data_IF_816576020806
#
_entry.id   IF_816576020806
#
_cell.length_a   1.000
_cell.length_b   1.000
_cell.length_c   1.000
_cell.angle_alpha   90.00
_cell.angle_beta   90.00
_cell.angle_gamma   90.00
#
_symmetry.space_group_name_H-M   'P 1'
#
loop_
_entity.id
_entity.type
_entity.pdbx_description
1 polymer ?
#
# COMPACT_ATOMS: atom_id res chain seq x y z
N UNK A 1 -6.04 -18.41 27.61
CA UNK A 1 -5.82 -18.02 26.52
C UNK A 1 -4.24 -18.36 26.53
N UNK A 2 -3.88 -18.86 25.55
CA UNK A 2 -2.41 -19.42 25.30
C UNK A 2 -2.00 -17.99 24.32
N UNK A 3 -0.56 -17.20 25.06
CA UNK A 3 0.27 -16.20 24.37
C UNK A 3 1.48 -16.95 23.63
N UNK A 4 1.35 -16.68 22.97
CA UNK A 4 2.32 -16.98 21.52
C UNK A 4 3.36 -16.42 20.97
N UNK A 5 4.23 -15.97 21.32
CA UNK A 5 5.74 -14.79 20.83
C UNK A 5 5.83 -14.82 19.10
N UNK A 6 5.17 -13.85 18.74
CA UNK A 6 4.83 -13.89 17.00
C UNK A 6 6.40 -14.93 16.38
N UNK A 7 7.88 -14.06 16.55
CA UNK A 7 8.94 -14.25 16.41
C UNK A 7 8.84 -15.72 16.72
N UNK A 8 8.96 -16.23 17.61
CA UNK A 8 8.71 -17.74 17.69
C UNK A 8 8.02 -18.80 17.06
N UNK A 9 7.30 -18.14 16.18
CA UNK A 9 6.19 -18.98 15.28
C UNK A 9 6.77 -18.50 13.84
N UNK A 10 7.36 -17.43 14.02
CA UNK A 10 7.68 -17.25 11.66
C UNK A 10 9.29 -18.35 11.48
N UNK A 11 9.49 -18.48 9.98
CA UNK A 11 8.05 -18.39 9.31
C UNK A 11 7.23 -20.22 9.54
N UNK A 12 7.35 -20.84 9.98
CA UNK A 12 7.44 -22.46 10.19
C UNK A 12 6.00 -22.65 10.63
N UNK A 13 4.99 -21.34 10.98
CA UNK A 13 3.48 -22.04 12.02
C UNK A 13 2.94 -20.61 11.51
N UNK A 14 3.80 -19.71 11.28
CA UNK A 14 2.86 -18.10 10.78
C UNK A 14 3.76 -17.23 10.18
N UNK A 15 2.67 -17.09 8.67
CA UNK A 15 3.39 -16.05 7.56
C UNK A 15 2.87 -14.90 7.95
N UNK A 16 3.94 -14.25 7.53
CA UNK A 16 3.84 -12.50 7.63
C UNK A 16 3.82 -12.32 5.84
N UNK A 17 2.58 -12.46 5.53
CA UNK A 17 2.39 -11.67 3.82
C UNK A 17 2.58 -10.64 3.70
N UNK A 18 3.15 -10.55 2.82
CA UNK A 18 2.71 -8.82 2.01
C UNK A 18 4.18 -7.98 3.00
N UNK A 19 5.38 -8.45 3.84
CA UNK A 19 6.72 -8.07 4.62
C UNK A 19 7.58 -9.03 3.99
N UNK A 20 8.65 -7.85 3.30
CA UNK A 20 9.78 -7.80 2.94
C UNK A 20 11.05 -8.21 3.64
N UNK A 21 10.62 -7.68 4.70
CA UNK A 21 11.91 -7.64 6.14
C UNK A 21 11.33 -7.19 7.30
N UNK A 22 11.81 -7.32 8.39
CA UNK A 22 11.75 -6.94 9.91
C UNK A 22 13.04 -5.66 9.94
N UNK A 23 12.19 -5.24 11.25
CA UNK A 23 13.15 -4.60 12.53
C UNK A 23 12.85 -5.26 13.49
N UNK A 24 13.99 -5.74 14.37
CA UNK A 24 13.70 -6.42 15.54
C UNK A 24 13.63 -4.78 16.66
N UNK A 25 12.31 -5.53 17.75
CA UNK A 25 12.25 -4.34 18.60
C UNK A 25 12.15 -4.66 19.80
N UNK A 26 12.75 -4.27 21.07
CA UNK A 26 12.45 -4.80 22.15
C UNK A 26 11.35 -5.77 22.94
N UNK A 27 10.21 -4.89 22.27
CA UNK A 27 8.79 -5.96 22.21
C UNK A 27 8.37 -6.91 21.30
N UNK A 28 8.49 -6.75 20.41
CA UNK A 28 8.22 -6.91 18.98
C UNK A 28 9.23 -6.92 17.99
N UNK A 29 8.18 -7.56 16.67
CA UNK A 29 8.85 -7.32 15.39
C UNK A 29 7.93 -6.20 14.40
N UNK A 30 9.07 -5.13 14.10
CA UNK A 30 8.48 -4.32 12.94
C UNK A 30 8.28 -4.84 11.88
N UNK A 31 7.43 -4.65 11.12
CA UNK A 31 6.98 -5.06 9.80
C UNK A 31 8.23 -3.77 8.46
N UNK A 32 8.75 -5.13 7.40
CA UNK A 32 9.02 -4.01 6.23
C UNK A 32 8.35 -4.28 4.88
N UNK A 33 7.86 -3.26 4.52
CA UNK A 33 7.39 -3.67 3.11
C UNK A 33 8.59 -3.80 1.81
N UNK A 34 10.06 -3.25 2.11
CA UNK A 34 11.25 -3.62 1.16
C UNK A 34 11.97 -4.24 1.92
N UNK A 35 12.62 -4.98 1.31
CA UNK A 35 14.17 -5.57 2.00
C UNK A 35 15.30 -4.70 2.04
N UNK A 36 15.98 -5.18 3.08
CA UNK A 36 17.05 -4.51 4.07
C UNK A 36 17.94 -4.13 2.92
N UNK A 37 18.26 -5.25 2.28
CA UNK A 37 19.24 -3.99 1.04
C UNK A 37 18.83 -3.25 0.32
N UNK A 38 17.64 -2.00 0.32
CA UNK A 38 17.34 -0.87 0.28
C UNK A 38 17.47 -0.29 0.64
N UNK A 39 17.92 -0.25 2.16
CA UNK A 39 18.44 0.46 3.42
C UNK A 39 18.92 1.85 2.94
N UNK A 40 20.38 1.73 2.19
CA UNK A 40 21.07 2.55 1.74
C UNK A 40 20.70 3.51 0.79
N UNK A 41 19.51 2.78 0.38
CA UNK A 41 18.90 4.13 -1.25
C UNK A 41 17.20 4.45 -0.73
N UNK A 42 17.54 4.21 0.44
CA UNK A 42 15.86 4.66 0.30
C UNK A 42 16.04 6.29 1.32
N UNK A 43 15.12 7.35 0.23
CA UNK A 43 14.93 8.70 0.88
C UNK A 43 14.32 8.65 2.26
N UNK A 44 14.89 9.43 3.33
CA UNK A 44 14.77 9.67 4.84
C UNK A 44 12.99 9.72 4.83
N UNK A 45 12.50 10.10 3.51
CA UNK A 45 11.20 10.34 3.98
C UNK A 45 10.21 9.14 3.70
N UNK A 46 10.74 8.43 2.99
CA UNK A 46 9.90 6.83 2.63
C UNK A 46 9.95 5.99 3.77
N UNK A 47 11.20 6.00 4.64
CA UNK A 47 11.01 5.20 5.85
C UNK A 47 10.32 4.45 6.44
N UNK A 48 9.10 6.17 6.66
CA UNK A 48 7.99 6.08 7.27
C UNK A 48 7.14 4.63 6.78
N UNK A 49 6.78 5.36 5.61
CA UNK A 49 6.04 4.32 4.76
C UNK A 49 6.44 3.34 4.90
N UNK A 50 7.31 2.34 4.36
CA UNK A 50 7.89 1.62 4.31
C UNK A 50 7.84 0.53 5.43
N UNK A 51 7.85 0.77 6.71
CA UNK A 51 7.12 0.54 8.17
C UNK A 51 5.72 0.49 7.77
N UNK A 52 4.96 1.21 7.20
CA UNK A 52 3.48 0.88 7.62
C UNK A 52 2.99 -0.76 6.81
N UNK A 53 2.22 -1.48 7.78
CA UNK A 53 1.95 -2.61 6.88
C UNK A 53 1.01 -2.69 5.95
N UNK A 54 0.48 -1.35 5.30
CA UNK A 54 -0.51 -1.94 4.40
C UNK A 54 -0.36 -2.79 3.22
N UNK A 55 -1.46 -3.70 3.31
CA UNK A 55 -1.46 -4.68 2.43
C UNK A 55 -0.85 -5.91 3.41
N UNK A 56 -0.33 -6.02 4.42
CA UNK A 56 0.82 -6.87 5.29
C UNK A 56 -0.37 -7.39 5.79
N UNK A 57 -0.30 -9.20 5.67
CA UNK A 57 -0.88 -10.28 6.89
C UNK A 57 0.00 -10.64 7.61
N UNK A 58 -0.97 -11.65 8.89
CA UNK A 58 -0.49 -12.70 9.09
C UNK A 58 -1.25 -13.87 8.07
N UNK A 59 -0.69 -14.67 8.76
CA UNK A 59 -1.68 -16.01 7.73
C UNK A 59 -0.72 -17.32 9.21
N UNK A 60 -2.09 -18.20 9.14
CA UNK A 60 -1.52 -19.18 9.66
C UNK A 60 -2.74 -20.23 9.81
N UNK A 61 -2.87 -21.29 10.49
CA UNK A 61 -4.18 -22.66 10.33
C UNK A 61 -4.11 -22.58 12.56
N UNK A 62 -5.85 -22.52 12.43
CA UNK A 62 -5.75 -22.66 13.89
C UNK A 62 -7.38 -23.35 13.83
N UNK A 63 -7.53 -24.29 14.92
CA UNK A 63 -8.45 -24.60 15.28
C UNK A 63 -9.44 -24.05 16.30
N UNK A 64 -8.80 -22.60 16.96
CA UNK A 64 -9.09 -21.76 17.98
C UNK A 64 -10.17 -20.94 17.18
N UNK A 65 -11.57 -21.17 18.25
CA UNK A 65 -12.57 -19.98 18.40
C UNK A 65 -12.30 -18.86 18.30
N UNK A 66 -11.11 -18.51 19.24
CA UNK A 66 -10.66 -16.77 19.15
C UNK A 66 -9.84 -16.59 19.06
N UNK A 67 -9.45 -15.54 18.10
CA UNK A 67 -7.79 -15.26 17.88
C UNK A 67 -7.43 -14.10 18.30
N UNK A 68 -6.40 -13.70 18.68
CA UNK A 68 -5.73 -12.25 19.25
C UNK A 68 -4.71 -12.07 18.76
N UNK A 69 -4.33 -11.12 18.73
CA UNK A 69 -3.01 -10.03 18.61
C UNK A 69 -2.39 -9.43 19.61
N UNK A 70 -1.37 -9.56 20.04
CA UNK A 70 -0.86 -8.43 20.77
C UNK A 70 0.15 -7.99 20.20
N UNK A 71 -0.29 -6.51 19.97
CA UNK A 71 0.93 -5.15 19.11
C UNK A 71 1.08 -4.10 20.32
N UNK A 72 2.33 -3.36 19.64
CA UNK A 72 2.29 -2.02 19.97
C UNK A 72 2.39 -1.30 18.43
N UNK A 73 1.72 -0.09 18.67
CA UNK A 73 1.14 0.68 17.41
C UNK A 73 1.73 1.86 17.40
N UNK A 74 2.05 2.75 16.81
CA UNK A 74 2.18 4.49 16.83
C UNK A 74 1.52 4.69 15.35
N UNK A 75 0.41 5.81 16.31
CA UNK A 75 -0.31 6.51 15.29
C UNK A 75 0.69 7.53 14.88
N UNK A 76 0.31 8.41 13.50
CA UNK A 76 0.60 9.63 13.39
C UNK A 76 -0.64 10.26 13.35
N UNK A 77 -0.75 11.50 13.91
CA UNK A 77 -1.92 12.20 14.20
C UNK A 77 -1.27 13.74 13.79
N UNK A 78 -1.67 14.41 12.84
CA UNK A 78 -1.55 16.26 12.70
C UNK A 78 -3.33 16.58 13.36
N UNK A 79 -2.99 17.52 14.40
CA UNK A 79 -4.25 18.36 14.86
C UNK A 79 -4.53 19.47 13.92
N UNK A 80 -5.51 19.65 13.80
CA UNK A 80 -6.44 19.05 15.00
C UNK A 80 -7.41 18.06 14.65
N UNK A 81 -7.09 16.96 13.74
CA UNK A 81 -7.06 16.01 13.26
C UNK A 81 -7.59 14.77 14.89
N UNK A 82 -8.32 14.22 14.73
CA UNK A 82 -8.63 13.33 16.34
C UNK A 82 -7.70 11.78 15.31
N UNK A 83 -7.42 11.52 16.48
CA UNK A 83 -6.80 9.87 16.57
C UNK A 83 -7.64 9.19 16.04
N UNK A 84 -7.51 8.40 14.91
CA UNK A 84 -7.91 7.13 14.08
C UNK A 84 -7.85 5.72 15.00
N UNK A 85 -8.53 5.05 15.18
CA UNK A 85 -8.22 3.94 15.88
C UNK A 85 -7.26 3.15 14.90
N UNK A 86 -6.39 2.17 15.67
CA UNK A 86 -6.21 1.04 14.86
C UNK A 86 -7.03 -0.34 14.84
N UNK A 87 -7.36 -0.61 13.76
CA UNK A 87 -8.07 -1.47 12.92
C UNK A 87 -7.43 -2.69 12.62
N UNK A 88 -7.53 -3.76 12.61
CA UNK A 88 -7.30 -5.12 12.09
C UNK A 88 -8.32 -5.65 11.76
N UNK A 89 -8.45 -6.51 10.74
CA UNK A 89 -9.12 -7.18 10.15
C UNK A 89 -8.76 -8.98 10.15
N UNK A 90 -9.84 -9.63 10.70
CA UNK A 90 -9.09 -10.83 10.28
C UNK A 90 -10.60 -11.56 9.24
N UNK A 91 -10.10 -12.12 8.27
CA UNK A 91 -10.39 -12.97 6.99
C UNK A 91 -10.36 -14.71 7.35
N UNK A 92 -11.56 -15.65 7.18
CA UNK A 92 -11.20 -16.61 7.21
C UNK A 92 -12.58 -16.94 5.60
N UNK A 93 -12.41 -18.10 5.56
CA UNK A 93 -13.44 -18.46 4.15
C UNK A 93 -14.68 -18.44 4.05
N UNK A 94 -15.35 -18.21 5.55
CA UNK A 94 -17.14 -18.00 5.79
C UNK A 94 -17.06 -16.02 6.10
N UNK A 95 -16.04 -15.40 6.13
CA UNK A 95 -16.31 -13.95 6.69
C UNK A 95 -14.84 -13.41 7.02
N UNK A 96 -15.20 -12.11 7.21
CA UNK A 96 -14.41 -10.91 7.17
C UNK A 96 -14.77 -9.79 8.56
N UNK A 97 -14.39 -10.21 9.65
CA UNK A 97 -14.32 -9.31 10.91
C UNK A 97 -13.51 -8.48 11.15
N UNK A 98 -13.58 -7.12 11.83
CA UNK A 98 -12.86 -6.12 12.15
C UNK A 98 -13.29 -5.76 13.14
N UNK A 99 -12.02 -5.86 14.20
CA UNK A 99 -11.82 -5.41 15.60
C UNK A 99 -10.59 -4.12 15.59
N UNK A 100 -10.78 -3.29 16.66
CA UNK A 100 -10.10 -1.93 17.06
C UNK A 100 -9.40 -1.98 18.27
N UNK A 101 -8.49 -0.74 18.74
CA UNK A 101 -7.80 -0.24 19.79
C UNK A 101 -7.38 0.92 19.23
N UNK A 102 -7.47 1.72 20.81
CA UNK A 102 -7.31 3.28 20.92
C UNK A 102 -5.94 3.32 21.65
N UNK A 103 -5.00 2.38 22.00
CA UNK A 103 -3.97 2.28 22.44
C UNK A 103 -2.87 2.32 21.83
N UNK A 104 -1.50 2.02 22.75
CA UNK A 104 -0.35 2.79 22.05
C UNK A 104 0.07 4.17 21.52
N UNK A 105 1.46 4.45 20.63
CA UNK A 105 1.79 5.49 20.99
C UNK A 105 1.44 6.68 19.65
N UNK A 106 1.72 7.70 20.02
CA UNK A 106 1.22 8.40 19.36
C UNK A 106 2.63 9.46 18.84
N UNK A 107 2.65 9.73 17.49
CA UNK A 107 3.51 10.65 16.77
C UNK A 107 2.31 12.19 16.67
N UNK A 108 2.34 12.90 17.62
CA UNK A 108 1.84 13.82 17.47
C UNK A 108 2.44 15.30 16.23
N UNK A 109 2.29 15.66 15.60
CA UNK A 109 2.85 16.82 13.98
C UNK A 109 2.54 17.94 14.82
N UNK A 110 3.90 19.01 15.15
CA UNK A 110 3.55 20.19 15.35
C UNK A 110 3.02 21.05 14.35
N UNK A 111 1.74 21.69 14.69
CA UNK A 111 1.22 22.42 13.44
C UNK A 111 1.96 23.59 13.58
N UNK A 112 2.70 24.37 14.39
CA UNK A 112 3.57 25.52 14.19
C UNK A 112 5.27 25.25 13.38
N UNK A 113 5.46 24.24 13.34
CA UNK A 113 6.89 23.99 13.55
C UNK A 113 6.97 22.61 12.39
N UNK A 114 7.26 23.36 10.95
CA UNK A 114 7.18 22.10 9.68
C UNK A 114 8.25 21.30 10.31
N UNK A 115 8.13 20.12 10.04
CA UNK A 115 8.94 18.74 10.71
C UNK A 115 9.21 18.55 12.25
N UNK A 116 8.32 19.06 12.90
CA UNK A 116 8.35 19.05 14.54
C UNK A 116 7.39 17.67 14.71
N UNK A 117 8.10 16.90 15.59
CA UNK A 117 6.81 16.27 16.69
C UNK A 117 7.22 15.69 17.77
N UNK A 118 5.92 15.37 18.47
CA UNK A 118 6.33 14.89 19.76
C UNK A 118 5.66 13.36 19.92
N UNK A 119 6.78 12.86 20.71
CA UNK A 119 6.43 11.13 20.62
C UNK A 119 5.95 11.14 21.78
N UNK A 120 4.50 11.05 22.26
CA UNK A 120 3.54 10.25 23.26
C UNK A 120 3.53 8.74 23.27
N UNK A 121 4.43 8.49 24.31
CA UNK A 121 4.25 6.85 25.02
C UNK A 121 3.13 6.51 24.97
N UNK A 122 2.48 5.17 24.62
CA UNK A 122 1.67 4.41 25.03
C UNK A 122 1.24 2.98 25.37
N UNK A 123 1.08 1.91 25.96
CA UNK A 123 1.00 0.66 26.52
C UNK A 123 0.18 -0.29 25.21
N UNK A 124 1.30 -1.15 25.00
CA UNK A 124 0.89 -2.52 23.96
C UNK A 124 -0.32 -2.93 24.05
N UNK A 125 -1.47 -3.52 23.41
CA UNK A 125 -2.53 -4.09 23.57
C UNK A 125 -2.98 -5.20 22.83
N UNK A 126 -3.91 -6.05 23.13
CA UNK A 126 -4.05 -7.21 22.64
C UNK A 126 -5.38 -6.92 22.01
N UNK A 127 -5.59 -6.89 20.77
CA UNK A 127 -6.96 -7.15 19.89
C UNK A 127 -7.53 -8.82 19.82
N UNK A 128 -8.66 -8.52 19.92
CA UNK A 128 -9.26 -9.97 19.54
C UNK A 128 -10.59 -10.32 18.74
N UNK A 129 -10.65 -11.29 18.10
CA UNK A 129 -11.76 -12.08 17.55
C UNK A 129 -12.06 -12.77 17.82
N UNK A 130 -13.62 -13.11 18.29
CA UNK A 130 -14.23 -13.91 18.86
C UNK A 130 -15.53 -14.91 18.24
N UNK A 131 -15.94 -15.94 19.09
CA UNK A 131 -17.13 -16.73 18.14
C UNK A 131 -16.44 -17.16 16.41
N UNK A 132 -15.76 -17.65 16.37
CA UNK A 132 -14.66 -18.18 15.17
C UNK A 132 -15.76 -19.32 15.07
N UNK A 133 -15.98 -19.92 13.77
CA UNK A 133 -16.08 -21.34 13.68
C UNK A 133 -15.16 -22.92 14.18
N UNK A 134 -15.49 -23.80 14.85
CA UNK A 134 -14.97 -24.77 14.97
C UNK A 134 -13.96 -25.55 14.02
N UNK A 135 -13.21 -26.20 14.49
CA UNK A 135 -12.24 -27.32 13.57
C UNK A 135 -10.88 -26.36 12.70
N UNK A 136 -10.10 -26.79 12.06
CA UNK A 136 -9.12 -26.27 11.58
C UNK A 136 -9.48 -24.99 10.28
N UNK A 137 -8.82 -24.42 10.74
CA UNK A 137 -9.19 -22.80 9.57
C UNK A 137 -8.07 -22.18 9.48
N UNK A 138 -8.16 -21.78 7.63
CA UNK A 138 -7.05 -20.34 7.79
C UNK A 138 -7.60 -19.36 8.23
N UNK A 139 -6.56 -18.63 8.69
CA UNK A 139 -6.68 -16.97 9.39
C UNK A 139 -5.91 -16.14 8.29
N UNK A 140 -6.04 -15.13 7.99
CA UNK A 140 -5.72 -14.07 7.06
C UNK A 140 -5.65 -12.59 8.21
N UNK A 141 -4.67 -12.20 9.30
CA UNK A 141 -5.54 -11.02 10.18
C UNK A 141 -4.19 -10.19 9.31
N UNK A 142 -5.23 -9.01 8.73
CA UNK A 142 -4.60 -7.84 7.90
C UNK A 142 -4.11 -6.70 8.75
N UNK A 143 -3.33 -6.48 8.65
CA UNK A 143 -2.41 -5.03 9.88
C UNK A 143 -2.71 -4.01 9.65
N UNK A 144 -3.24 -3.24 10.60
CA UNK A 144 -3.07 -1.66 10.76
C UNK A 144 -2.59 -0.62 9.30
N UNK A 145 -2.92 -0.44 8.48
CA UNK A 145 -2.14 0.06 7.29
C UNK A 145 -1.72 1.40 7.35
N UNK A 146 -2.49 2.32 8.52
CA UNK A 146 -2.20 3.68 8.64
C UNK A 146 -1.23 3.89 10.32
N UNK A 147 -0.68 2.90 10.66
CA UNK A 147 0.01 3.08 12.16
C UNK A 147 1.36 2.04 11.21
N UNK A 148 2.77 2.72 12.14
CA UNK A 148 3.51 1.52 12.61
C UNK A 148 2.97 0.44 13.39
N UNK A 149 3.37 -0.57 13.10
CA UNK A 149 2.90 -1.64 14.23
C UNK A 149 4.08 -2.53 14.58
N UNK A 150 4.41 -2.29 15.95
CA UNK A 150 5.26 -4.09 16.34
C UNK A 150 4.41 -4.97 16.64
N UNK A 151 4.60 -6.24 15.84
CA UNK A 151 3.97 -7.23 16.41
C UNK A 151 4.47 -8.37 17.33
N UNK A 152 3.84 -8.51 18.27
CA UNK A 152 4.40 -9.43 19.95
C UNK A 152 3.91 -11.22 19.92
N UNK A 153 2.33 -10.68 20.09
CA UNK A 153 2.06 -12.22 20.38
C UNK A 153 0.72 -12.91 19.76
N UNK A 154 -0.03 -14.13 19.53
CA UNK A 154 -0.99 -14.00 18.81
C UNK A 154 -1.59 -15.02 20.15
N UNK A 155 -2.16 -14.94 20.21
CA UNK A 155 -3.37 -15.05 21.08
C UNK A 155 -4.13 -16.14 20.80
N UNK A 156 -4.37 -17.63 21.26
CA UNK A 156 -5.74 -18.61 20.92
C UNK A 156 -5.93 -19.09 21.73
N UNK A 157 -7.01 -20.14 22.09
CA UNK A 157 -7.51 -20.53 23.11
C UNK A 157 -6.55 -21.96 23.56
N UNK A 158 -6.63 -22.09 25.09
CA UNK A 158 -5.81 -23.22 25.57
C UNK A 158 -6.03 -24.47 24.98
N UNK A 159 -4.73 -25.09 24.37
CA UNK A 159 -4.82 -26.29 23.66
C UNK A 159 -5.15 -26.01 22.47
N UNK A 160 -5.26 -24.78 21.88
CA UNK A 160 -5.60 -25.02 20.23
C UNK A 160 -4.52 -24.90 19.70
N UNK A 161 -4.07 -25.44 17.86
CA UNK A 161 -3.44 -25.84 17.55
C UNK A 161 -2.95 -23.96 16.28
N UNK A 162 -1.96 -23.83 16.32
CA UNK A 162 -1.50 -22.84 15.49
C UNK A 162 -0.43 -23.68 14.46
N UNK A 163 -0.29 -23.54 13.52
CA UNK A 163 0.10 -24.59 12.29
C UNK A 163 0.55 -23.22 10.82
N UNK A 164 1.16 -23.80 10.19
CA UNK A 164 1.29 -23.00 8.68
C UNK A 164 -0.12 -23.47 7.82
N UNK A 165 -0.24 -22.73 7.06
CA UNK A 165 -1.13 -22.74 5.98
C UNK A 165 -0.72 -23.36 4.97
N UNK A 166 -1.32 -24.41 4.18
CA UNK A 166 -0.82 -24.58 2.95
C UNK A 166 -0.54 -23.53 1.65
N UNK A 167 0.14 -23.51 0.94
CA UNK A 167 0.65 -22.91 0.09
C UNK A 167 -0.37 -22.16 -0.65
N UNK A 168 -0.53 -21.07 -0.99
CA UNK A 168 -1.61 -19.72 -0.95
C UNK A 168 -1.33 -20.17 -2.45
N UNK A 169 -2.49 -21.01 -3.43
CA UNK A 169 -2.69 -21.21 -4.54
C UNK A 169 -3.12 -19.66 -5.73
N UNK A 170 -3.38 -18.63 -4.98
CA UNK A 170 -3.96 -17.78 -5.42
C UNK A 170 -2.63 -16.69 -6.32
N UNK A 171 -2.93 -16.61 -7.59
CA UNK A 171 -1.96 -15.55 -8.12
C UNK A 171 -1.26 -14.97 -7.51
N UNK A 172 -0.03 -14.31 -7.62
CA UNK A 172 0.80 -13.24 -6.99
C UNK A 172 0.67 -11.68 -7.71
N UNK A 173 0.04 -10.73 -6.93
CA UNK A 173 -0.20 -9.29 -7.74
C UNK A 173 0.63 -8.40 -7.20
N UNK A 174 1.59 -8.20 -7.53
CA UNK A 174 2.78 -7.22 -6.99
C UNK A 174 2.18 -5.86 -7.37
N UNK A 175 2.04 -5.08 -6.60
CA UNK A 175 1.58 -3.48 -6.83
C UNK A 175 2.51 -2.16 -6.40
N UNK A 176 2.81 -1.34 -7.13
CA UNK A 176 3.50 -0.50 -7.08
C UNK A 176 3.05 0.71 -7.31
N UNK A 177 2.79 1.58 -6.14
CA UNK A 177 1.96 2.89 -6.15
C UNK A 177 2.54 4.43 -4.81
N UNK A 178 1.54 5.10 -5.21
CA UNK A 178 1.24 6.44 -4.29
C UNK A 178 0.54 6.24 -3.18
N UNK A 179 0.60 7.19 -2.17
CA UNK A 179 -0.08 7.33 -1.06
C UNK A 179 -2.02 7.29 -1.87
N UNK A 180 -2.16 7.06 -2.73
CA UNK A 180 -3.57 6.64 -3.03
C UNK A 180 -3.90 5.10 -3.13
N UNK A 181 -2.80 4.59 -3.32
CA UNK A 181 -2.14 2.77 -3.00
C UNK A 181 -1.58 2.40 -1.51
N UNK A 182 -0.90 3.31 -1.08
CA UNK A 182 -1.29 3.40 0.83
C UNK A 182 -2.11 3.07 1.50
N UNK A 183 -3.30 3.99 0.65
CA UNK A 183 -4.67 4.07 1.27
C UNK A 183 -4.91 4.25 2.58
N UNK A 184 -4.18 5.63 3.18
CA UNK A 184 -3.97 5.81 4.65
C UNK A 184 -5.47 6.08 4.76
N UNK A 185 -6.43 6.52 4.18
CA UNK A 185 -7.48 7.26 4.49
C UNK A 185 -9.09 6.17 4.63
N UNK A 186 -8.39 4.81 4.05
CA UNK A 186 -9.37 3.94 4.20
C UNK A 186 -9.89 3.49 5.33
N UNK A 187 -11.16 2.92 6.14
CA UNK A 187 -11.95 2.70 7.00
C UNK A 187 -10.57 1.71 8.10
N UNK A 188 -10.46 0.60 7.19
CA UNK A 188 -9.91 -0.49 7.87
C UNK A 188 -8.84 -0.98 6.33
N UNK A 189 -7.69 -2.07 6.88
CA UNK A 189 -6.90 -2.81 6.05
C UNK A 189 -7.12 -3.48 4.76
N UNK A 190 -8.57 -4.17 5.18
CA UNK A 190 -9.10 -5.02 4.21
C UNK A 190 -9.92 -4.17 3.04
N UNK A 191 -9.95 -3.05 3.49
CA UNK A 191 -10.71 -1.64 2.72
C UNK A 191 -9.91 -1.24 1.92
N UNK A 192 -8.52 -0.95 1.56
CA UNK A 192 -7.80 -0.26 0.92
C UNK A 192 -8.04 -0.70 -0.30
N UNK A 193 -8.23 0.10 -1.03
CA UNK A 193 -8.19 0.20 -2.88
C UNK A 193 -7.88 -1.51 -3.57
N UNK A 194 -6.43 -1.48 -3.25
CA UNK A 194 -5.95 -2.65 -3.80
C UNK A 194 -5.99 -4.07 -3.00
N UNK A 195 -6.75 -3.93 -1.56
CA UNK A 195 -6.88 -5.07 -1.11
C UNK A 195 -8.47 -5.59 -1.73
N UNK A 196 -9.16 -4.17 -1.43
CA UNK A 196 -10.59 -5.00 -2.56
C UNK A 196 -10.54 -5.31 -3.68
N UNK A 197 -9.58 -4.74 -4.54
CA UNK A 197 -9.03 -5.24 -5.87
C UNK A 197 -8.79 -7.13 -5.37
N UNK A 198 -7.91 -6.80 -5.10
CA UNK A 198 -6.83 -8.52 -4.47
C UNK A 198 -8.27 -9.95 -4.13
N UNK A 199 -9.09 -9.21 -3.47
CA UNK A 199 -10.08 -9.88 -2.43
C UNK A 199 -10.72 -10.34 -3.59
N UNK A 200 -11.89 -9.13 -4.62
CA UNK A 200 -12.47 -9.24 -5.66
C UNK A 200 -11.95 -9.93 -6.87
N UNK A 201 -10.61 -9.92 -7.13
CA UNK A 201 -10.39 -10.78 -8.45
C UNK A 201 -9.42 -12.18 -7.82
N UNK A 202 -9.57 -12.50 -6.38
CA UNK A 202 -9.29 -13.62 -5.89
C UNK A 202 -7.12 -14.04 -6.09
N UNK A 203 -6.57 -12.72 -5.54
CA UNK A 203 -5.03 -12.91 -5.85
C UNK A 203 -4.37 -12.49 -4.77
N UNK A 204 -3.04 -12.79 -4.46
CA UNK A 204 -2.48 -12.59 -2.96
C UNK A 204 -1.95 -11.19 -3.15
N UNK A 205 -2.22 -10.23 -2.43
CA UNK A 205 -1.42 -8.83 -2.71
C UNK A 205 0.06 -8.60 -2.18
N UNK A 206 1.09 -8.40 -2.90
CA UNK A 206 1.66 -7.39 -2.42
C UNK A 206 1.95 -6.08 -2.55
N UNK A 207 1.35 -5.55 -1.58
CA UNK A 207 1.58 -4.30 -1.77
C UNK A 207 2.78 -3.25 -1.58
N UNK A 208 3.22 -2.19 -2.59
CA UNK A 208 3.92 -1.64 -2.58
C UNK A 208 3.96 -0.33 -2.28
N UNK A 209 2.49 0.25 -2.18
CA UNK A 209 2.26 1.50 -2.18
C UNK A 209 2.85 2.22 -1.10
N UNK A 210 3.72 3.78 -1.44
CA UNK A 210 4.33 4.27 -0.44
C UNK A 210 3.89 5.64 -0.31
N UNK A 211 3.59 6.32 0.62
CA UNK A 211 2.74 7.23 0.57
C UNK A 211 3.60 8.60 0.43
N UNK A 212 3.53 9.24 -1.08
CA UNK A 212 4.22 10.42 -1.10
C UNK A 212 5.27 10.05 -2.23
N UNK A 213 5.67 8.96 -2.22
CA UNK A 213 7.14 8.82 -2.64
C UNK A 213 7.24 7.49 -3.72
N UNK A 214 6.02 7.67 -5.03
CA UNK A 214 6.45 6.74 -6.40
C UNK A 214 6.81 7.91 -6.98
N UNK A 215 8.24 7.88 -7.16
CA UNK A 215 9.21 8.33 -8.21
C UNK A 215 9.83 7.24 -9.12
N UNK A 216 9.67 6.48 -9.32
CA UNK A 216 10.13 5.29 -10.41
C UNK A 216 11.51 4.92 -9.65
N UNK A 217 11.59 4.29 -8.49
CA UNK A 217 12.88 4.47 -7.52
C UNK A 217 13.33 2.94 -8.18
N UNK A 218 14.40 3.10 -8.55
CA UNK A 218 15.30 1.75 -9.43
C UNK A 218 15.40 0.34 -8.03
N UNK A 219 15.23 1.21 -6.98
CA UNK A 219 15.47 0.07 -6.02
C UNK A 219 14.09 -0.46 -5.50
N UNK A 220 12.99 0.26 -5.94
CA UNK A 220 11.96 -1.05 -5.93
C UNK A 220 11.80 -1.93 -7.15
N UNK A 221 11.96 -1.07 -7.96
CA UNK A 221 11.82 -1.97 -9.49
C UNK A 221 13.02 -2.97 -9.41
N UNK A 222 14.11 -3.15 -8.90
CA UNK A 222 15.11 -3.98 -8.70
C UNK A 222 14.45 -4.77 -7.64
N UNK A 223 13.54 -4.48 -6.60
CA UNK A 223 12.97 -5.45 -5.75
C UNK A 223 11.71 -5.95 -6.14
N UNK A 224 10.59 -5.68 -6.88
CA UNK A 224 9.94 -6.09 -7.68
C UNK A 224 10.72 -6.97 -8.84
N UNK A 225 11.23 -6.89 -9.53
CA UNK A 225 12.14 -7.85 -10.46
C UNK A 225 12.82 -9.16 -9.69
N UNK A 226 13.00 -9.01 -8.28
CA UNK A 226 14.07 -9.97 -7.48
C UNK A 226 12.83 -11.29 -6.49
N UNK A 227 11.89 -10.90 -6.37
CA UNK A 227 10.33 -11.75 -5.47
C UNK A 227 10.00 -12.77 -6.50
N UNK A 228 10.47 -13.71 -5.54
CA UNK A 228 10.41 -15.24 -6.52
C UNK A 228 9.25 -15.50 -7.21
N UNK A 229 8.02 -15.33 -6.51
CA UNK A 229 6.92 -15.62 -7.38
C UNK A 229 6.04 -14.23 -7.20
N UNK A 230 5.53 -13.93 -8.82
CA UNK A 230 5.12 -12.66 -9.32
C UNK A 230 4.43 -13.03 -10.81
N UNK A 231 3.11 -13.23 -10.32
CA UNK A 231 2.34 -13.46 -11.84
C UNK A 231 1.82 -12.32 -12.05
N UNK A 232 1.18 -11.08 -11.41
CA UNK A 232 1.29 -10.03 -12.17
C UNK A 232 1.66 -8.52 -11.98
N UNK A 233 2.04 -7.78 -12.17
CA UNK A 233 2.59 -6.54 -11.93
C UNK A 233 1.90 -5.36 -11.89
N UNK A 234 1.45 -4.44 -11.25
CA UNK A 234 0.80 -3.39 -11.66
C UNK A 234 1.99 -1.97 -11.00
N UNK A 235 1.48 -1.22 -12.40
CA UNK A 235 2.11 0.45 -11.36
C UNK A 235 1.76 1.16 -11.73
N UNK A 236 1.29 2.02 -10.78
CA UNK A 236 0.48 3.25 -10.57
C UNK A 236 1.04 4.22 -10.10
N UNK A 237 1.55 4.90 -10.98
CA UNK A 237 2.59 6.01 -10.70
C UNK A 237 2.13 7.60 -11.46
N UNK A 238 2.81 8.87 -11.43
CA UNK A 238 2.57 10.17 -11.72
C UNK A 238 2.41 11.03 -10.75
N UNK A 239 1.24 10.96 -9.85
CA UNK A 239 0.86 12.02 -8.68
C UNK A 239 1.98 12.43 -7.94
N UNK A 240 2.89 11.53 -7.18
CA UNK A 240 4.06 12.02 -6.46
C UNK A 240 4.94 12.66 -7.37
N UNK A 241 4.76 12.33 -8.76
CA UNK A 241 5.97 13.10 -9.57
C UNK A 241 5.65 14.66 -9.87
N UNK A 242 4.09 15.06 -9.43
CA UNK A 242 3.33 16.33 -9.87
C UNK A 242 3.71 16.78 -8.68
N UNK A 243 2.71 16.37 -7.62
CA UNK A 243 3.39 16.92 -6.45
C UNK A 243 4.27 17.68 -5.87
N UNK A 244 5.31 17.16 -5.99
CA UNK A 244 6.46 17.32 -5.57
C UNK A 244 7.62 18.17 -6.89
N UNK A 245 7.25 17.83 -7.77
CA UNK A 245 7.39 18.47 -8.89
C UNK A 245 8.77 17.76 -9.21
N UNK A 246 9.08 17.13 -9.06
CA UNK A 246 10.25 15.80 -8.59
C UNK A 246 11.21 15.65 -10.13
N UNK A 247 10.20 15.84 -11.10
CA UNK A 247 10.81 15.41 -12.41
C UNK A 247 10.14 16.26 -13.65
N UNK A 248 11.08 16.40 -14.49
CA UNK A 248 10.40 17.47 -15.93
C UNK A 248 10.43 16.14 -16.67
N UNK A 249 9.60 16.23 -18.05
CA UNK A 249 8.94 14.99 -18.77
C UNK A 249 10.63 14.53 -19.16
N UNK A 250 11.64 15.34 -19.77
CA UNK A 250 12.31 14.79 -20.22
C UNK A 250 13.06 13.70 -19.25
N UNK A 251 13.18 13.67 -18.10
CA UNK A 251 13.44 12.45 -16.99
C UNK A 251 12.47 11.85 -17.02
N UNK A 252 11.19 11.83 -16.72
CA UNK A 252 9.61 10.95 -16.51
C UNK A 252 9.86 9.86 -17.57
N UNK A 253 10.01 10.40 -18.94
CA UNK A 253 10.31 9.27 -20.21
C UNK A 253 11.12 8.05 -19.65
N UNK A 254 12.15 8.29 -19.97
CA UNK A 254 13.72 7.39 -19.11
C UNK A 254 13.35 7.09 -18.28
N UNK A 255 12.90 7.64 -17.12
CA UNK A 255 12.91 6.96 -16.06
C UNK A 255 11.27 5.64 -15.78
N UNK A 256 10.55 5.30 -16.72
CA UNK A 256 9.57 4.77 -16.79
C UNK A 256 10.03 3.69 -17.58
N UNK A 257 11.16 3.85 -18.73
CA UNK A 257 11.31 2.88 -19.77
C UNK A 257 12.53 1.87 -18.88
N UNK A 258 12.91 2.83 -18.14
CA UNK A 258 13.87 1.67 -17.25
C UNK A 258 13.80 1.11 -16.15
N UNK A 259 12.91 1.62 -15.42
CA UNK A 259 11.77 1.09 -14.63
C UNK A 259 11.18 -0.39 -14.81
N UNK A 260 10.34 -0.29 -16.33
CA UNK A 260 9.87 -1.30 -17.00
C UNK A 260 11.05 -2.30 -17.09
N UNK A 261 12.11 -1.70 -17.64
CA UNK A 261 13.19 -2.90 -18.35
C UNK A 261 13.96 -3.57 -16.97
N UNK A 262 13.89 -2.74 -15.98
CA UNK A 262 14.65 -3.73 -14.67
C UNK A 262 13.55 -5.02 -14.37
N UNK A 263 12.10 -5.11 -14.57
CA UNK A 263 11.32 -5.61 -14.00
C UNK A 263 11.72 -6.78 -15.29
N UNK A 264 11.58 -6.14 -16.41
CA UNK A 264 11.93 -7.83 -17.69
C UNK A 264 13.14 -8.12 -17.51
N UNK A 265 14.14 -7.51 -16.99
CA UNK A 265 14.69 -8.49 -16.67
C UNK A 265 15.10 -10.02 -16.41
N UNK A 266 14.32 -10.11 -14.89
CA UNK A 266 13.89 -11.36 -15.03
C UNK A 266 12.17 -11.91 -14.86
N UNK A 267 11.50 -10.63 -15.46
CA UNK A 267 10.16 -10.86 -15.51
C UNK A 267 9.38 -10.55 -16.98
N UNK A 268 10.18 -11.85 -18.06
CA UNK A 268 10.14 -10.85 -19.68
C UNK A 268 8.50 -10.75 -19.68
N UNK A 269 7.85 -12.27 -18.96
CA UNK A 269 6.42 -12.95 -19.76
C UNK A 269 5.24 -12.29 -18.56
N UNK A 270 6.21 -11.74 -17.29
CA UNK A 270 5.02 -11.68 -16.58
C UNK A 270 3.97 -10.27 -17.10
N UNK A 271 2.64 -10.24 -16.72
CA UNK A 271 2.05 -8.97 -17.72
C UNK A 271 1.70 -8.38 -16.65
N UNK A 272 2.33 -7.11 -16.96
CA UNK A 272 2.48 -5.59 -16.61
C UNK A 272 1.43 -4.65 -17.20
N UNK A 273 1.02 -4.17 -16.24
CA UNK A 273 0.32 -3.02 -16.22
C UNK A 273 0.54 -1.35 -15.46
N UNK A 274 0.91 -0.75 -16.47
CA UNK A 274 1.16 0.49 -16.16
C UNK A 274 -0.45 1.24 -16.08
N UNK A 275 -0.56 1.68 -14.98
CA UNK A 275 -1.81 2.71 -14.49
C UNK A 275 -1.54 4.11 -14.15
N UNK A 276 -2.31 5.10 -15.04
CA UNK A 276 -2.21 6.42 -14.56
C UNK A 276 -2.55 6.93 -13.49
N UNK A 277 -2.43 8.22 -13.53
CA UNK A 277 -2.75 8.88 -12.28
C UNK A 277 -4.58 8.96 -12.42
N UNK A 278 -4.90 8.86 -11.23
CA UNK A 278 -6.80 9.34 -10.75
C UNK A 278 -6.95 10.90 -11.49
N UNK A 279 -7.71 10.94 -11.15
CA UNK A 279 -8.27 12.26 -10.91
C UNK A 279 -7.91 13.46 -9.98
N UNK A 280 -7.29 14.28 -10.07
CA UNK A 280 -7.07 15.38 -9.03
C UNK A 280 -7.20 16.65 -9.04
N UNK A 281 -8.38 17.22 -8.77
CA UNK A 281 -8.93 18.35 -9.96
C UNK A 281 -8.11 19.89 -10.24
N UNK A 282 -7.21 20.05 -9.15
CA UNK A 282 -6.15 21.19 -8.87
C UNK A 282 -4.87 20.85 -10.45
N UNK A 283 -4.28 19.40 -10.56
CA UNK A 283 -3.44 19.02 -11.21
C UNK A 283 -3.57 18.74 -12.31
N UNK A 284 -4.63 18.38 -13.42
CA UNK A 284 -4.96 17.96 -14.31
C UNK A 284 -4.44 18.20 -15.37
N UNK A 285 -4.22 20.00 -15.03
CA UNK A 285 -3.95 20.61 -16.43
C UNK A 285 -3.22 21.43 -16.20
N UNK A 286 -2.72 21.71 -14.96
CA UNK A 286 -1.32 22.68 -14.52
C UNK A 286 -0.29 21.99 -13.48
N UNK A 287 0.40 22.55 -14.38
CA UNK A 287 2.47 21.57 -14.07
C UNK A 287 1.91 22.01 -12.21
N UNK A 288 2.53 20.93 -11.53
CA UNK A 288 2.95 20.66 -10.29
C UNK A 288 4.08 21.71 -9.88
N UNK A 289 4.69 22.12 -8.74
CA UNK A 289 3.72 21.10 -7.66
C UNK A 289 3.01 21.51 -6.64
N UNK A 290 1.91 20.51 -5.92
CA UNK A 290 1.02 20.83 -5.63
C UNK A 290 0.68 20.14 -4.51
N UNK A 291 0.26 21.24 -3.24
CA UNK A 291 0.84 21.20 -1.80
C UNK A 291 -0.38 21.39 -1.58
N UNK A 292 -0.67 21.11 0.26
CA UNK A 292 -2.10 21.09 0.84
C UNK A 292 -2.23 22.81 1.49
N UNK A 293 -3.08 23.64 1.13
CA UNK A 293 -3.35 24.77 1.58
C UNK A 293 -3.45 24.83 3.30
N UNK A 294 -3.98 25.92 3.36
CA UNK A 294 -4.93 26.32 4.80
C UNK A 294 -5.60 25.21 5.62
N UNK A 295 -6.47 25.20 3.95
CA UNK A 295 -7.59 24.40 4.69
C UNK A 295 -7.39 22.34 4.39
N UNK A 296 -6.17 22.39 4.05
CA UNK A 296 -5.89 20.63 4.19
C UNK A 296 -6.00 20.52 2.42
N UNK A 297 -6.40 21.22 1.46
CA UNK A 297 -6.58 20.95 0.41
C UNK A 297 -5.87 21.33 -0.26
N UNK A 298 -5.31 19.73 -1.31
CA UNK A 298 -4.44 20.10 -2.31
C UNK A 298 -4.17 21.05 -3.62
N UNK A 299 -3.82 22.14 -3.61
CA UNK A 299 -3.72 22.90 -4.72
C UNK A 299 -2.67 23.14 -5.56
N UNK A 300 -2.68 23.11 -6.49
CA UNK A 300 -1.44 23.06 -7.43
C UNK A 300 -0.77 24.77 -7.34
N UNK A 301 -0.08 25.20 -7.16
CA UNK A 301 0.83 26.59 -7.00
C UNK A 301 1.98 27.11 -8.12
N UNK A 302 1.40 28.41 -8.48
CA UNK A 302 2.11 28.54 -9.96
C UNK A 302 3.41 28.46 -9.48
N UNK A 303 4.75 27.95 -10.04
CA UNK A 303 5.87 28.31 -9.94
C UNK A 303 6.08 29.33 -10.86
N UNK A 304 7.53 29.74 -10.90
CA UNK A 304 8.62 31.07 -11.49
C UNK A 304 8.32 30.37 -13.06
N UNK A 305 7.60 31.18 -13.99
CA UNK A 305 7.31 31.19 -15.56
C UNK A 305 8.68 30.51 -16.00
N UNK A 306 9.78 31.11 -15.89
CA UNK A 306 10.97 30.68 -17.37
C UNK A 306 11.47 29.37 -16.77
N UNK A 307 11.35 28.48 -15.62
CA UNK A 307 11.70 27.14 -15.19
C UNK A 307 10.71 26.44 -15.31
N UNK A 308 9.49 26.88 -15.82
CA UNK A 308 8.66 25.64 -16.38
C UNK A 308 8.25 24.79 -17.38
N UNK A 309 9.46 24.92 -18.27
CA UNK A 309 9.87 24.06 -18.79
C UNK A 309 9.85 22.57 -19.16
N UNK A 310 9.10 22.03 -19.55
CA UNK A 310 8.85 20.49 -19.05
C UNK A 310 8.11 20.01 -17.96
N UNK A 311 8.01 21.19 -17.20
CA UNK A 311 6.60 20.72 -16.06
C UNK A 311 5.68 19.38 -16.68
N UNK A 312 5.45 18.85 -15.32
CA UNK A 312 4.43 17.35 -15.86
C UNK A 312 3.07 17.95 -15.19
N UNK A 313 1.91 18.32 -15.83
CA UNK A 313 0.41 18.19 -15.20
C UNK A 313 -0.17 16.39 -15.43
N UNK A 314 -1.21 16.29 -14.91
CA UNK A 314 -1.38 14.60 -14.69
C UNK A 314 -2.20 14.28 -15.92
N UNK A 315 -2.49 14.93 -17.20
CA UNK A 315 -3.21 14.98 -18.38
C UNK A 315 -1.94 14.31 -18.63
N UNK A 316 -1.08 15.44 -18.62
CA UNK A 316 0.55 15.07 -19.98
C UNK A 316 0.93 14.01 -19.29
N UNK A 317 0.96 13.46 -18.19
CA UNK A 317 1.69 12.27 -17.72
C UNK A 317 0.55 11.12 -18.32
N UNK A 318 -0.46 11.05 -17.92
CA UNK A 318 -1.80 9.61 -18.98
C UNK A 318 -1.17 9.94 -20.17
N UNK A 319 -1.05 11.05 -20.85
CA UNK A 319 -0.24 11.05 -22.38
C UNK A 319 0.95 10.50 -22.66
N UNK A 320 1.59 10.48 -21.71
CA UNK A 320 3.18 10.01 -22.00
C UNK A 320 3.26 8.72 -21.82
N UNK A 321 2.20 8.01 -20.91
CA UNK A 321 2.28 6.59 -19.93
C UNK A 321 1.73 5.53 -21.16
N UNK A 322 0.65 6.21 -22.00
CA UNK A 322 0.19 5.41 -22.94
C UNK A 322 1.25 5.15 -24.18
N UNK A 323 1.70 6.99 -24.65
CA UNK A 323 2.80 7.13 -25.94
C UNK A 323 3.64 5.72 -25.22
N UNK A 324 4.24 5.45 -24.10
CA UNK A 324 5.32 5.09 -24.03
C UNK A 324 4.75 3.40 -23.89
N UNK A 325 3.60 2.99 -23.40
CA UNK A 325 3.22 1.40 -23.08
C UNK A 325 2.92 1.38 -25.07
N UNK A 326 2.33 1.78 -25.87
CA UNK A 326 1.54 1.68 -27.03
C UNK A 326 3.34 1.67 -28.13
N UNK A 327 4.49 2.49 -27.59
CA UNK A 327 5.76 2.03 -28.70
C UNK A 327 6.61 0.70 -28.16
N UNK A 328 6.21 0.44 -26.76
CA UNK A 328 6.78 -0.57 -26.66
C UNK A 328 6.23 -2.29 -26.73
N UNK A 329 4.70 -1.73 -26.67
CA UNK A 329 3.93 -3.42 -27.00
C UNK A 329 4.15 -3.21 -29.09
N UNK A 330 4.24 -1.88 -29.38
CA UNK A 330 4.69 -1.98 -30.97
C UNK A 330 6.14 -2.58 -31.23
N UNK A 331 7.01 -2.24 -30.28
CA UNK A 331 8.15 -3.08 -30.16
C UNK A 331 8.44 -4.61 -29.71
N UNK A 332 7.50 -5.05 -29.34
CA UNK A 332 7.11 -6.65 -29.19
C UNK A 332 6.56 -6.81 -27.75
N UNK A 333 6.93 -6.13 -26.58
CA UNK A 333 6.39 -6.36 -25.49
C UNK A 333 5.02 -6.51 -25.21
N UNK A 334 4.04 -7.42 -25.70
CA UNK A 334 3.04 -7.65 -25.68
C UNK A 334 2.28 -8.30 -24.41
N UNK A 335 3.20 -7.89 -23.32
CA UNK A 335 2.64 -8.48 -21.82
C UNK A 335 2.35 -7.21 -20.95
N UNK A 336 2.65 -5.87 -21.98
CA UNK A 336 2.42 -4.17 -21.19
C UNK A 336 1.30 -3.91 -21.42
N UNK A 337 0.45 -3.53 -20.78
CA UNK A 337 -0.71 -3.05 -20.68
C UNK A 337 -1.29 -1.67 -20.68
N UNK A 338 -1.30 -1.22 -20.84
CA UNK A 338 -2.14 0.36 -20.20
C UNK A 338 -3.49 0.31 -19.78
N UNK A 339 -3.52 1.21 -18.65
CA UNK A 339 -4.76 1.54 -17.86
C UNK A 339 -5.05 2.80 -17.36
N UNK A 340 -5.86 3.60 -17.92
CA UNK A 340 -6.79 4.84 -17.69
C UNK A 340 -6.73 4.94 -16.76
N UNK A 341 -6.23 5.32 -15.32
CA UNK A 341 -6.50 6.04 -14.03
C UNK A 341 -7.60 6.69 -13.69
N UNK A 342 -8.42 7.29 -14.76
CA UNK A 342 -9.60 7.76 -14.57
C UNK A 342 -11.15 6.90 -14.61
N UNK A 343 -10.52 5.49 -15.47
CA UNK A 343 -11.57 4.54 -15.06
C UNK A 343 -11.51 3.90 -13.72
N UNK A 344 -10.74 4.24 -12.84
CA UNK A 344 -10.81 4.10 -11.86
C UNK A 344 -11.75 4.91 -10.49
N UNK A 345 -10.61 5.86 -10.93
CA UNK A 345 -11.65 7.28 -10.04
C UNK A 345 -11.60 8.63 -11.28
N UNK A 346 -12.63 8.56 -11.62
CA UNK A 346 -13.05 10.65 -12.82
C UNK A 346 -13.49 11.79 -11.92
N UNK A 347 -13.50 12.50 -12.92
CA UNK A 347 -14.18 13.91 -12.04
C UNK A 347 -15.41 13.58 -11.28
N UNK A 348 -16.24 12.69 -12.05
CA UNK A 348 -17.37 12.76 -11.35
C UNK A 348 -17.56 12.30 -10.26
N UNK A 349 -16.27 11.33 -9.42
CA UNK A 349 -16.09 10.51 -8.49
C UNK A 349 -15.49 11.87 -7.80
N UNK A 350 -15.06 13.14 -8.03
CA UNK A 350 -14.72 14.42 -7.50
C UNK A 350 -14.87 14.45 -5.69
N UNK A 351 -16.58 14.45 -5.68
CA UNK A 351 -17.46 14.51 -4.40
C UNK A 351 -16.28 13.87 -3.32
N UNK A 352 -15.84 12.14 -3.86
CA UNK A 352 -15.08 11.34 -2.62
C UNK A 352 -13.64 12.05 -2.58
N UNK A 353 -13.27 13.20 -2.46
CA UNK A 353 -11.89 13.88 -2.00
C UNK A 353 -12.12 14.75 -1.44
N UNK A 354 -11.65 14.60 0.34
CA UNK A 354 -11.96 15.64 1.54
C UNK A 354 -10.73 16.40 1.33
N UNK A 355 -9.78 15.91 0.35
CA UNK A 355 -8.78 17.03 0.36
C UNK A 355 -8.37 17.20 -1.17
N UNK A 356 -9.25 17.29 -1.77
CA UNK A 356 -9.13 17.23 -3.03
C UNK A 356 -7.43 16.29 -4.29
N UNK A 357 -7.36 14.90 -3.13
CA UNK A 357 -6.50 14.80 -3.80
C UNK A 357 -6.81 13.32 -3.15
N UNK A 358 -7.00 12.61 -2.29
CA UNK A 358 -6.81 11.30 -1.50
C UNK A 358 -8.02 11.25 -1.60
N UNK A 359 -8.98 9.62 -2.25
CA UNK A 359 -10.08 9.35 -2.27
C UNK A 359 -10.51 9.07 -0.56
N UNK A 360 -11.79 9.30 -0.30
CA UNK A 360 -12.51 8.65 0.86
C UNK A 360 -12.58 7.48 0.80
N UNK A 361 -12.88 6.49 2.22
CA UNK A 361 -12.92 4.85 2.41
C UNK A 361 -13.88 4.69 1.17
N UNK A 362 -15.33 5.41 0.86
CA UNK A 362 -16.19 4.95 0.11
C UNK A 362 -15.31 5.13 -1.56
N UNK A 363 -14.65 6.10 -2.19
CA UNK A 363 -13.69 6.31 -3.21
C UNK A 363 -12.62 5.17 -3.24
N UNK A 364 -12.15 4.34 -2.44
CA UNK A 364 -11.24 3.58 -2.35
C UNK A 364 -11.87 2.09 -2.80
N UNK A 365 -12.74 2.06 -1.70
CA UNK A 365 -13.79 0.98 -2.32
C UNK A 365 -13.95 1.23 -3.41
N UNK A 366 -14.84 2.13 -3.69
CA UNK A 366 -15.36 1.98 -5.72
C UNK A 366 -13.90 2.02 -6.58
N UNK A 367 -12.95 2.63 -5.93
CA UNK A 367 -11.54 1.83 -7.13
C UNK A 367 -11.30 0.33 -6.88
N UNK A 368 -11.33 -0.21 -5.79
CA UNK A 368 -11.09 -1.81 -5.69
C UNK A 368 -11.84 -2.68 -6.68
N UNK A 369 -13.37 -2.18 -6.20
CA UNK A 369 -14.42 -2.76 -6.73
C UNK A 369 -14.31 -2.95 -8.49
N UNK A 370 -14.07 -1.60 -9.24
CA UNK A 370 -13.68 -1.38 -10.22
C UNK A 370 -12.64 -1.84 -11.15
N UNK A 371 -11.40 -1.94 -10.10
CA UNK A 371 -9.81 -2.66 -10.93
C UNK A 371 -10.35 -4.20 -10.37
N UNK A 372 -10.95 -4.80 -9.69
CA UNK A 372 -11.21 -6.41 -9.87
C UNK A 372 -11.14 -7.47 -10.69
N UNK A 373 -12.25 -6.75 -11.86
CA UNK A 373 -12.67 -7.61 -12.85
C UNK A 373 -11.09 -7.41 -13.97
N UNK A 374 -10.83 -6.27 -13.92
CA UNK A 374 -9.46 -5.52 -14.84
C UNK A 374 -8.09 -6.40 -14.25
N UNK A 375 -8.11 -6.47 -12.88
CA UNK A 375 -6.45 -7.44 -12.68
C UNK A 375 -7.30 -8.73 -12.75
N UNK A 376 -8.46 -9.34 -12.83
CA UNK A 376 -8.58 -10.69 -12.98
C UNK A 376 -8.47 -11.00 -14.29
N UNK A 377 -8.95 -10.34 -15.04
CA UNK A 377 -8.50 -10.66 -16.94
C UNK A 377 -7.47 -9.99 -17.50
N UNK A 378 -6.24 -9.96 -16.63
CA UNK A 378 -5.09 -9.80 -16.56
C UNK A 378 -4.38 -11.28 -16.58
N UNK A 379 -4.64 -12.35 -15.49
CA UNK A 379 -4.39 -13.46 -15.28
C UNK A 379 -5.11 -14.49 -15.91
N UNK A 380 -6.35 -14.18 -16.62
CA UNK A 380 -6.94 -15.33 -17.73
C UNK A 380 -7.14 -14.43 -18.94
N UNK A 381 -6.03 -13.98 -19.81
CA UNK A 381 -5.86 -12.90 -20.90
C UNK A 381 -6.37 -14.35 -22.34
#
# INVERSE_FOLDING_TARGET
MQTLPIADLLPDRVVVHGALGFDERDGGLGVRRLPDWTRPQLPQPMDATVRMPSGVRLRFATDSRRVGVGFLATNMVAPPRARRPVVFNLETAERLERTESTAGNVIRMSPDAPGGFELVRGEADTVVFDGLAPGVKTCEVWLPHNAFVELRTLVVEDGASVGPVPSDARPRWVHYGSSISHCMEADEPAMTWPAVAARGAGVALQNLGFGGQCHLDQFVARTIRDLDDVDVVTIKTGINIVNMDSMRERVFTPALHGFIDTIRERRPDVPLMVISPIFCPSAETRPGPTIPNERGKFVTVDGFEPYRGGSLSLVRIREIIADVVDARCAAGDLNLHYHDGLTLFGADDAPDLPDDLHPNPAGYRRMGERFAPVLAGLLDP
#
